data_IF_192333787603
#
_entry.id   IF_192333787603
#
_cell.length_a   1.000
_cell.length_b   1.000
_cell.length_c   1.000
_cell.angle_alpha   90.00
_cell.angle_beta   90.00
_cell.angle_gamma   90.00
#
_symmetry.space_group_name_H-M   'P 1'
#
loop_
_entity.id
_entity.type
_entity.pdbx_description
1 polymer ?
#
# COMPACT_ATOMS: atom_id res chain seq x y z
N UNK A 1 11.91 -10.75 -31.62
CA UNK A 1 13.09 -9.81 -30.09
C UNK A 1 11.59 -9.83 -29.05
N UNK A 2 11.45 -11.32 -28.22
CA UNK A 2 10.45 -10.98 -27.59
C UNK A 2 11.52 -9.94 -25.88
N UNK A 3 10.65 -8.57 -26.08
CA UNK A 3 11.13 -8.14 -24.57
C UNK A 3 11.30 -8.61 -23.67
N UNK A 4 12.08 -8.97 -22.76
CA UNK A 4 12.38 -9.48 -21.48
C UNK A 4 11.24 -8.87 -20.52
N UNK A 5 10.60 -9.14 -20.02
CA UNK A 5 9.68 -8.46 -19.27
C UNK A 5 10.44 -7.49 -18.10
N UNK A 6 10.16 -6.11 -18.42
CA UNK A 6 11.18 -5.49 -16.77
C UNK A 6 10.74 -6.00 -15.62
N UNK A 7 11.30 -6.74 -14.74
CA UNK A 7 11.72 -7.52 -13.54
C UNK A 7 10.82 -6.30 -12.85
N UNK A 8 9.80 -6.64 -11.87
CA UNK A 8 8.99 -6.16 -10.90
C UNK A 8 8.32 -4.90 -11.16
N UNK A 9 7.66 -4.96 -12.67
CA UNK A 9 6.66 -3.30 -12.65
C UNK A 9 5.46 -3.77 -12.10
N UNK A 10 5.03 -3.22 -11.23
CA UNK A 10 3.38 -3.15 -10.64
C UNK A 10 2.48 -2.72 -12.09
N UNK A 11 1.93 -3.52 -12.91
CA UNK A 11 1.34 -3.17 -13.85
C UNK A 11 -0.42 -4.09 -13.40
N UNK A 12 -1.46 -3.96 -14.17
CA UNK A 12 -2.40 -4.25 -14.41
C UNK A 12 -1.93 -5.39 -15.40
N UNK A 13 -2.43 -6.85 -14.79
CA UNK A 13 -2.51 -8.20 -15.19
C UNK A 13 -1.33 -8.95 -14.82
N UNK A 14 -0.31 -7.87 -14.47
CA UNK A 14 1.06 -8.87 -13.80
C UNK A 14 0.80 -10.04 -12.80
N UNK A 15 1.37 -10.99 -12.48
CA UNK A 15 1.16 -12.38 -12.12
C UNK A 15 2.48 -12.68 -11.12
N UNK A 16 2.28 -12.80 -10.46
CA UNK A 16 3.36 -13.23 -8.98
C UNK A 16 3.16 -14.77 -8.70
N UNK A 17 4.42 -15.42 -8.49
CA UNK A 17 4.88 -16.80 -8.33
C UNK A 17 4.23 -16.59 -6.94
N UNK A 18 4.73 -15.75 -5.78
CA UNK A 18 4.96 -15.68 -4.63
C UNK A 18 4.52 -14.10 -3.94
N UNK A 19 3.89 -13.88 -2.98
CA UNK A 19 3.71 -12.99 -2.25
C UNK A 19 4.45 -12.29 -1.67
N UNK A 20 5.74 -12.75 -1.43
CA UNK A 20 7.00 -11.91 -1.12
C UNK A 20 7.50 -11.09 -2.63
N UNK A 21 7.56 -11.65 -3.45
CA UNK A 21 7.96 -11.13 -4.36
C UNK A 21 7.12 -9.90 -5.15
N UNK A 22 5.76 -10.21 -4.66
CA UNK A 22 5.01 -8.69 -4.65
C UNK A 22 5.48 -8.11 -3.83
N UNK A 23 5.39 -8.32 -2.77
CA UNK A 23 5.64 -7.30 -1.66
C UNK A 23 7.29 -6.54 -1.94
N UNK A 24 8.40 -7.10 -2.40
CA UNK A 24 9.39 -6.43 -2.66
C UNK A 24 8.99 -5.37 -3.86
N UNK A 25 8.22 -5.81 -5.31
CA UNK A 25 8.02 -5.13 -6.13
C UNK A 25 7.15 -3.89 -5.77
N UNK A 26 5.90 -3.72 -5.06
CA UNK A 26 5.57 -3.12 -4.26
C UNK A 26 5.90 -1.79 -3.21
N UNK A 27 6.71 -2.60 -2.86
CA UNK A 27 7.59 -1.56 -1.76
C UNK A 27 8.53 -1.20 -2.34
N UNK A 28 9.24 -1.33 -3.40
CA UNK A 28 10.04 -0.49 -4.46
C UNK A 28 9.35 0.50 -5.39
N UNK A 29 7.77 0.04 -5.65
CA UNK A 29 7.08 1.20 -5.71
C UNK A 29 6.25 2.22 -5.08
N UNK A 30 6.33 2.03 -4.02
CA UNK A 30 5.50 2.45 -3.06
C UNK A 30 7.31 4.07 -2.36
N UNK A 31 8.08 3.10 -2.69
CA UNK A 31 9.82 4.12 -2.68
C UNK A 31 9.50 5.48 -3.34
N UNK A 32 9.41 4.72 -4.31
CA UNK A 32 9.83 5.33 -6.03
C UNK A 32 8.75 6.86 -5.82
N UNK A 33 7.38 5.90 -5.33
CA UNK A 33 6.02 7.00 -5.64
C UNK A 33 6.06 8.01 -4.53
N UNK A 34 6.60 6.93 -3.30
CA UNK A 34 6.04 7.66 -2.05
C UNK A 34 4.81 7.55 -1.01
N UNK A 35 3.93 6.90 -2.39
CA UNK A 35 2.52 6.76 -1.80
C UNK A 35 2.68 5.72 -0.64
N UNK A 36 1.72 6.32 0.25
CA UNK A 36 1.08 5.33 1.53
C UNK A 36 -0.37 4.67 0.78
N UNK A 37 -0.44 3.65 0.82
CA UNK A 37 -1.23 2.54 0.92
C UNK A 37 -1.19 1.75 1.86
N UNK A 38 -2.81 2.03 2.56
CA UNK A 38 -3.71 0.81 3.34
C UNK A 38 -3.91 -0.47 2.56
N UNK A 39 -3.51 -1.56 3.53
CA UNK A 39 -4.09 -2.88 3.26
C UNK A 39 -4.76 -3.41 3.97
N UNK A 40 -6.07 -4.28 2.93
CA UNK A 40 -7.33 -4.58 3.21
C UNK A 40 -7.33 -5.76 2.66
N UNK A 41 -7.04 -7.26 2.99
CA UNK A 41 -7.27 -8.48 2.69
C UNK A 41 -8.01 -9.32 3.57
N UNK A 42 -8.54 -10.45 2.64
CA UNK A 42 -8.89 -11.76 2.77
C UNK A 42 -7.41 -12.91 2.84
N UNK A 43 -7.60 -13.34 4.36
CA UNK A 43 -6.38 -14.18 4.00
C UNK A 43 -6.66 -15.78 3.14
N UNK A 44 -5.90 -16.26 2.58
CA UNK A 44 -6.53 -18.06 2.16
C UNK A 44 -6.83 -19.10 3.09
N UNK A 45 -6.13 -18.65 4.33
CA UNK A 45 -7.08 -19.53 5.51
C UNK A 45 -8.61 -19.52 5.88
N UNK A 46 -9.28 -18.09 5.97
CA UNK A 46 -10.55 -17.92 6.12
C UNK A 46 -11.06 -18.26 4.92
N UNK A 47 -10.57 -18.20 3.51
CA UNK A 47 -11.03 -18.85 2.95
C UNK A 47 -11.25 -20.01 2.37
N UNK A 48 -9.91 -21.11 2.78
CA UNK A 48 -9.80 -22.40 2.65
C UNK A 48 -11.03 -22.83 3.86
N UNK A 49 -11.10 -22.07 5.05
CA UNK A 49 -12.28 -22.56 6.05
C UNK A 49 -13.69 -22.84 4.99
N UNK A 50 -13.92 -21.90 4.84
CA UNK A 50 -15.20 -21.89 3.67
C UNK A 50 -15.19 -23.24 2.33
N UNK A 51 -14.71 -23.56 1.81
CA UNK A 51 -13.99 -24.58 0.99
C UNK A 51 -14.28 -25.90 1.22
N UNK A 52 -15.46 -27.02 1.37
CA UNK A 52 -15.48 -28.14 1.61
C UNK A 52 -14.75 -28.82 0.75
N UNK A 53 -13.67 -28.63 -0.55
CA UNK A 53 -13.24 -29.69 -0.83
C UNK A 53 -11.96 -29.38 -0.87
N UNK A 54 -11.06 -30.18 -0.37
CA UNK A 54 -9.82 -29.80 0.17
C UNK A 54 -8.61 -29.68 -1.00
N UNK A 55 -9.42 -30.36 -1.94
CA UNK A 55 -8.44 -30.66 -3.40
C UNK A 55 -8.19 -28.82 -4.09
N UNK A 56 -9.20 -28.29 -3.75
CA UNK A 56 -9.65 -26.67 -4.05
C UNK A 56 -8.75 -25.99 -3.05
N UNK A 57 -8.31 -25.94 -2.44
CA UNK A 57 -7.78 -24.64 -1.55
C UNK A 57 -6.58 -24.48 -1.62
N UNK A 58 -6.31 -22.68 -1.55
CA UNK A 58 -5.46 -22.68 -1.93
C UNK A 58 -4.02 -22.49 -1.60
N UNK A 59 -2.97 -22.44 -2.09
CA UNK A 59 -1.81 -22.78 -1.44
C UNK A 59 -1.73 -21.82 -0.36
N UNK A 60 -0.67 -22.24 1.08
CA UNK A 60 -0.82 -20.98 2.29
C UNK A 60 0.41 -19.82 1.59
N UNK A 61 1.46 -20.63 0.62
CA UNK A 61 2.12 -19.87 0.22
C UNK A 61 1.89 -18.24 -0.03
N UNK A 62 0.88 -17.92 -0.59
CA UNK A 62 -0.12 -16.69 -0.89
C UNK A 62 -0.24 -16.12 -0.07
N UNK A 63 -0.41 -16.31 1.50
CA UNK A 63 -0.86 -15.89 2.65
C UNK A 63 -2.58 -15.05 2.32
N UNK A 64 -2.89 -14.49 1.60
CA UNK A 64 -3.77 -14.08 1.26
C UNK A 64 -4.74 -14.27 0.15
N UNK A 65 -5.97 -14.57 -0.16
CA UNK A 65 -6.83 -15.07 -0.79
C UNK A 65 -7.28 -13.83 -2.28
N UNK A 66 -7.79 -12.32 -1.33
CA UNK A 66 -7.48 -11.14 -1.97
C UNK A 66 -7.26 -10.28 -0.88
N UNK A 67 -6.14 -9.33 -1.41
CA UNK A 67 -6.00 -8.20 -0.80
C UNK A 67 -6.14 -7.22 -1.72
N UNK A 68 -6.63 -5.92 -1.53
CA UNK A 68 -6.62 -4.61 -1.55
C UNK A 68 -5.80 -3.40 -0.63
N UNK A 69 -4.86 -2.55 -1.67
CA UNK A 69 -4.31 -1.61 -1.60
C UNK A 69 -4.91 -0.51 -1.63
N UNK A 70 -5.51 0.65 -1.16
CA UNK A 70 -6.04 1.62 -1.18
C UNK A 70 -5.02 2.83 -0.38
N UNK A 71 -5.07 4.04 -1.01
CA UNK A 71 -4.41 5.01 -0.44
C UNK A 71 -5.03 5.83 0.86
N UNK A 72 -4.37 5.99 2.02
CA UNK A 72 -4.40 6.52 2.47
C UNK A 72 -5.69 8.04 2.97
N UNK A 73 -5.14 8.39 1.99
CA UNK A 73 -6.45 9.59 1.84
C UNK A 73 -7.89 8.64 0.90
N UNK A 74 -7.91 7.73 0.74
CA UNK A 74 -9.00 7.21 -0.52
C UNK A 74 -10.46 7.19 0.30
N UNK A 75 -11.16 7.21 -0.54
CA UNK A 75 -12.83 7.80 -0.72
C UNK A 75 -12.94 8.77 0.24
N UNK A 76 -14.16 9.07 0.63
CA UNK A 76 -14.82 10.60 1.48
C UNK A 76 -14.98 9.69 2.83
N UNK A 77 -14.97 11.05 3.76
CA UNK A 77 -15.35 10.40 5.29
C UNK A 77 -16.95 11.26 5.08
N UNK A 78 -17.82 9.83 5.47
CA UNK A 78 -18.95 10.28 5.43
C UNK A 78 -19.11 9.84 6.96
N UNK A 79 -19.33 10.54 8.20
CA UNK A 79 -19.55 10.66 9.52
C UNK A 79 -21.13 10.48 9.42
N UNK A 80 -21.77 9.01 9.76
CA UNK A 80 -23.19 8.98 10.69
C UNK A 80 -23.26 9.11 12.14
N UNK A 81 -22.15 9.75 12.79
CA UNK A 81 -22.47 10.01 14.57
C UNK A 81 -22.17 11.30 14.46
N UNK A 82 -22.92 12.17 15.32
CA UNK A 82 -23.04 13.64 15.74
C UNK A 82 -21.86 13.73 16.91
N UNK A 83 -20.78 12.75 16.44
CA UNK A 83 -19.66 12.77 16.90
C UNK A 83 -19.30 13.84 18.61
N UNK A 84 -19.42 13.37 19.35
CA UNK A 84 -18.72 13.89 21.20
C UNK A 84 -17.69 14.82 20.70
N UNK A 85 -16.66 14.24 20.26
CA UNK A 85 -15.06 14.77 19.67
C UNK A 85 -15.86 15.16 18.70
N UNK A 86 -15.47 16.73 18.98
CA UNK A 86 -15.23 17.88 17.84
C UNK A 86 -13.81 17.86 16.98
N UNK A 87 -12.76 17.43 17.19
CA UNK A 87 -11.52 17.72 16.35
C UNK A 87 -11.47 15.93 15.75
N UNK A 88 -12.12 15.46 15.09
CA UNK A 88 -11.44 13.99 14.87
C UNK A 88 -11.55 14.86 13.21
N UNK A 89 -10.12 14.87 13.10
CA UNK A 89 -9.41 15.21 11.15
C UNK A 89 -9.57 13.83 11.00
N UNK A 90 -10.66 13.81 9.42
CA UNK A 90 -10.32 12.93 8.60
C UNK A 90 -9.17 12.60 7.29
N UNK A 91 -8.66 11.67 7.18
CA UNK A 91 -7.05 12.28 6.58
C UNK A 91 -7.73 12.03 5.05
N UNK A 92 -8.95 11.41 4.73
CA UNK A 92 -9.47 10.53 3.56
C UNK A 92 -9.92 11.98 2.58
N UNK A 93 -9.50 12.54 1.61
CA UNK A 93 -9.75 13.15 0.45
C UNK A 93 -10.16 12.73 -0.67
N UNK A 94 -10.46 11.88 -0.57
CA UNK A 94 -11.44 11.17 -2.07
C UNK A 94 -10.58 10.73 -3.32
N UNK A 95 -9.26 10.53 -2.73
CA UNK A 95 -8.35 9.43 -4.30
C UNK A 95 -8.96 8.30 -3.89
N UNK A 96 -8.91 8.32 -5.61
CA UNK A 96 -9.19 6.94 -6.02
C UNK A 96 -8.44 5.53 -6.13
N UNK A 97 -6.99 5.96 -6.15
CA UNK A 97 -5.68 5.56 -6.06
C UNK A 97 -6.00 3.96 -5.59
N UNK A 98 -6.16 2.53 -6.06
CA UNK A 98 -6.11 1.63 -5.81
C UNK A 98 -5.64 0.02 -6.17
N UNK A 99 -5.23 -0.83 -5.74
CA UNK A 99 -4.27 -1.41 -6.58
C UNK A 99 -5.60 -3.13 -6.03
N UNK A 100 -5.66 -3.65 -6.44
CA UNK A 100 -6.44 -5.10 -6.26
C UNK A 100 -5.32 -6.07 -7.09
N UNK A 101 -5.06 -6.79 -5.74
CA UNK A 101 -4.01 -7.97 -6.10
C UNK A 101 -5.11 -9.65 -5.70
N UNK A 102 -5.12 -10.65 -6.07
CA UNK A 102 -6.30 -11.50 -5.98
C UNK A 102 -5.22 -13.02 -6.74
N UNK A 103 -5.83 -14.26 -5.97
CA UNK A 103 -4.80 -15.17 -5.97
C UNK A 103 -5.97 -16.16 -6.88
N UNK A 104 -5.51 -16.52 -8.48
CA UNK A 104 -5.66 -17.52 -9.00
C UNK A 104 -5.41 -19.21 -8.95
N UNK A 105 -6.99 -19.60 -8.74
CA UNK A 105 -6.74 -21.12 -8.10
C UNK A 105 -6.04 -21.70 -9.17
N UNK A 106 -6.64 -21.49 -10.46
CA UNK A 106 -6.57 -22.14 -11.57
C UNK A 106 -4.79 -21.85 -12.32
N UNK A 107 -4.39 -21.70 -12.54
CA UNK A 107 -2.66 -20.90 -12.89
C UNK A 107 -1.68 -20.74 -11.55
N UNK A 108 -2.43 -21.12 -10.39
CA UNK A 108 -1.23 -21.11 -8.93
C UNK A 108 -0.67 -20.00 -9.13
N UNK A 109 -1.00 -18.45 -9.57
CA UNK A 109 -0.10 -17.07 -8.85
C UNK A 109 -1.18 -15.99 -8.45
N UNK A 110 -0.60 -15.18 -8.23
CA UNK A 110 -1.16 -13.62 -7.58
C UNK A 110 -1.22 -13.23 -8.85
N UNK A 111 -2.14 -12.32 -9.25
CA UNK A 111 -2.68 -11.44 -10.16
C UNK A 111 -3.38 -10.57 -9.92
N UNK A 112 -2.72 -8.80 -10.15
CA UNK A 112 -3.23 -7.71 -10.21
C UNK A 112 -4.35 -7.32 -11.48
N UNK A 113 -5.50 -8.14 -10.85
CA UNK A 113 -6.52 -7.45 -10.78
C UNK A 113 -7.49 -6.09 -11.50
N UNK A 114 -6.81 -5.48 -10.19
CA UNK A 114 -7.03 -4.03 -10.26
C UNK A 114 -5.80 -2.93 -9.86
N UNK A 115 -5.72 -2.08 -10.90
CA UNK A 115 -4.65 -0.69 -10.30
C UNK A 115 -4.87 0.39 -10.97
N UNK A 116 -5.43 1.82 -9.94
CA UNK A 116 -5.58 2.81 -10.73
C UNK A 116 -4.56 3.66 -9.43
N UNK A 117 -3.62 4.00 -10.68
CA UNK A 117 -2.69 5.18 -9.81
C UNK A 117 -3.17 6.68 -10.06
N UNK A 118 -4.15 6.84 -10.21
CA UNK A 118 -4.35 8.22 -10.13
C UNK A 118 -4.76 8.81 -8.55
N UNK A 119 -3.93 9.81 -8.20
CA UNK A 119 -3.77 10.06 -7.37
C UNK A 119 -4.28 11.61 -7.37
N UNK A 120 -5.86 12.23 -7.04
CA UNK A 120 -6.42 13.44 -6.47
C UNK A 120 -5.64 14.32 -5.83
N UNK A 121 -4.28 13.96 -4.60
CA UNK A 121 -3.47 14.55 -4.20
C UNK A 121 -2.05 14.62 -4.46
N UNK A 122 -1.25 15.62 -3.40
CA UNK A 122 -0.18 15.98 -3.95
C UNK A 122 0.33 14.72 -3.16
N UNK A 123 1.89 14.43 -3.43
CA UNK A 123 2.75 13.28 -3.06
C UNK A 123 3.02 14.02 -1.56
N UNK A 124 2.87 13.60 -0.34
CA UNK A 124 3.09 13.08 0.94
C UNK A 124 4.75 12.85 1.15
N UNK A 125 5.67 13.20 0.98
CA UNK A 125 6.91 12.81 1.65
C UNK A 125 6.66 12.52 2.98
N UNK A 126 6.76 11.48 3.86
CA UNK A 126 6.79 11.23 5.35
C UNK A 126 7.49 12.24 5.68
N UNK A 127 8.44 13.10 5.60
CA UNK A 127 9.63 13.70 5.66
C UNK A 127 8.99 14.85 5.32
N UNK A 128 8.20 15.54 6.21
CA UNK A 128 7.57 17.04 6.37
C UNK A 128 8.79 17.78 6.12
N UNK A 129 8.76 18.68 4.67
CA UNK A 129 9.25 20.10 4.60
C UNK A 129 8.35 20.08 3.39
N UNK A 130 7.30 20.95 3.46
CA UNK A 130 6.77 22.07 2.51
C UNK A 130 7.77 22.61 1.72
N UNK A 131 8.17 22.52 0.42
CA UNK A 131 8.97 23.80 -0.40
C UNK A 131 7.95 25.00 0.19
N UNK A 132 7.71 25.50 0.68
CA UNK A 132 7.87 26.70 1.19
C UNK A 132 8.95 27.25 1.57
N UNK A 133 9.93 28.02 0.17
CA UNK A 133 10.76 28.62 0.22
C UNK A 133 9.96 30.29 0.25
N UNK A 134 9.67 30.66 1.51
CA UNK A 134 9.49 32.03 2.08
C UNK A 134 10.98 32.66 2.69
N UNK A 135 11.26 33.60 1.86
CA UNK A 135 12.03 34.20 2.01
C UNK A 135 12.61 34.61 3.57
N UNK A 136 13.42 33.71 3.88
CA UNK A 136 14.24 34.04 4.91
C UNK A 136 15.81 34.14 4.93
N UNK A 137 16.02 35.74 4.39
CA UNK A 137 17.76 36.02 4.65
C UNK A 137 17.98 36.09 5.97
N UNK A 138 19.25 35.73 6.10
CA UNK A 138 20.19 35.83 7.39
C UNK A 138 20.36 34.62 8.21
N UNK A 139 21.05 33.97 8.01
CA UNK A 139 22.44 33.82 9.20
C UNK A 139 21.90 33.55 10.03
N UNK A 140 23.23 31.64 10.06
CA UNK A 140 23.81 30.99 11.71
C UNK A 140 22.58 30.73 12.29
N UNK A 141 22.47 29.13 12.29
CA UNK A 141 23.34 28.15 13.55
C UNK A 141 23.10 26.77 13.64
N UNK A 142 24.61 26.48 13.29
CA UNK A 142 24.57 24.94 13.54
C UNK A 142 23.77 23.81 13.56
N UNK A 143 23.03 22.98 12.62
CA UNK A 143 21.99 21.76 12.78
C UNK A 143 23.83 20.65 13.56
N UNK A 144 23.34 19.89 14.89
CA UNK A 144 23.94 18.89 15.29
C UNK A 144 23.31 17.28 15.09
N UNK A 145 23.58 16.33 14.45
CA UNK A 145 22.94 15.14 14.22
C UNK A 145 22.88 14.71 15.20
N UNK A 146 21.09 14.51 15.52
CA UNK A 146 21.24 13.59 16.75
C UNK A 146 20.51 12.08 16.36
N UNK A 147 21.77 11.31 16.23
CA UNK A 147 21.86 10.32 15.87
C UNK A 147 20.58 9.27 17.25
N UNK A 148 19.65 8.91 16.76
CA UNK A 148 19.05 8.05 18.14
C UNK A 148 18.51 6.64 17.34
N UNK A 149 19.56 5.47 17.44
CA UNK A 149 19.18 4.43 17.20
C UNK A 149 17.98 3.74 17.39
N UNK A 150 17.17 3.08 17.11
CA UNK A 150 16.03 1.66 16.93
C UNK A 150 16.14 1.09 18.17
N UNK A 151 15.32 1.32 18.83
CA UNK A 151 15.25 0.38 19.87
C UNK A 151 13.41 -0.04 20.03
N UNK A 152 13.60 -1.41 20.26
CA UNK A 152 12.11 -1.87 20.53
C UNK A 152 11.16 -2.25 20.08
N UNK A 153 11.32 -3.16 19.45
CA UNK A 153 9.65 -4.61 19.59
C UNK A 153 9.90 -5.52 20.50
N UNK A 154 9.14 -5.25 21.41
CA UNK A 154 8.65 -6.09 22.34
C UNK A 154 7.04 -6.09 22.91
N UNK A 155 6.86 -7.84 22.22
CA UNK A 155 5.94 -8.58 22.76
C UNK A 155 3.96 -7.92 22.60
#
# INVERSE_FOLDING_TARGET
MAAAPAEHAIVLGATFPDYLSFEKAFHEYCEKTGYVFSKDGKTVESANRKIRNPALHFKPEFRYQVITFQCKHFGDYASKGKGIRKFQISNKIGCKASLRLSADRQKNCLEIRHFEDEHSHPFVTEFGEPFFFTLCLVGLYNCVPVSRSCKGWQL
#
